data_IF_518808336589
#
_entry.id   IF_518808336589
#
_cell.length_a   1.000
_cell.length_b   1.000
_cell.length_c   1.000
_cell.angle_alpha   90.00
_cell.angle_beta   90.00
_cell.angle_gamma   90.00
#
_symmetry.space_group_name_H-M   'P 1'
#
loop_
_entity.id
_entity.type
_entity.pdbx_description
1 polymer ?
#
# COMPACT_ATOMS: atom_id res chain seq x y z
N UNK A 1 18.92 14.00 -15.41
CA UNK A 1 19.61 13.53 -14.07
C UNK A 1 18.08 13.84 -13.15
N UNK A 2 18.30 12.42 -12.29
CA UNK A 2 17.10 12.10 -11.70
C UNK A 2 17.44 12.06 -10.27
N UNK A 3 16.59 13.10 -9.23
CA UNK A 3 17.38 13.59 -8.13
C UNK A 3 16.11 13.50 -7.32
N UNK A 4 16.04 12.40 -6.00
CA UNK A 4 15.14 12.05 -4.71
C UNK A 4 14.72 13.19 -3.78
N UNK A 5 13.86 13.42 -2.90
CA UNK A 5 14.04 14.17 -2.08
C UNK A 5 14.62 13.87 -0.82
N UNK A 6 14.86 12.63 -0.55
CA UNK A 6 15.29 11.73 0.42
C UNK A 6 17.04 12.18 0.15
N UNK A 7 17.63 12.16 -1.12
CA UNK A 7 19.12 12.09 -1.15
C UNK A 7 19.19 13.58 -0.82
N UNK A 8 18.17 14.54 -1.22
CA UNK A 8 17.96 15.90 -0.79
C UNK A 8 18.65 16.16 0.44
N UNK A 9 17.72 15.69 1.29
CA UNK A 9 17.37 15.82 2.68
C UNK A 9 19.22 15.22 3.02
N UNK A 10 19.75 14.64 2.82
CA UNK A 10 21.23 13.96 3.29
C UNK A 10 22.72 15.15 3.19
N UNK A 11 21.85 16.48 2.97
CA UNK A 11 23.02 17.63 2.47
C UNK A 11 22.30 19.21 2.79
N UNK A 12 21.09 18.72 3.18
CA UNK A 12 20.33 20.17 3.82
C UNK A 12 18.90 20.34 3.94
N UNK A 13 18.80 20.46 5.45
CA UNK A 13 17.53 20.21 6.21
C UNK A 13 16.30 21.12 5.13
N UNK A 14 15.41 20.12 4.13
CA UNK A 14 14.23 20.84 3.62
C UNK A 14 13.17 20.42 4.39
N UNK A 15 12.76 19.80 5.24
CA UNK A 15 11.99 19.43 6.16
C UNK A 15 10.65 20.04 5.98
N UNK A 16 10.92 21.42 6.31
CA UNK A 16 9.58 22.52 6.36
C UNK A 16 9.46 23.00 4.97
N UNK A 17 10.34 22.65 4.16
CA UNK A 17 9.73 23.37 2.68
C UNK A 17 9.31 22.21 1.66
N UNK A 18 8.12 22.84 1.30
CA UNK A 18 7.17 21.79 0.08
C UNK A 18 8.03 21.54 -1.26
N UNK A 19 7.69 20.53 -1.76
CA UNK A 19 8.56 19.86 -2.69
C UNK A 19 8.13 20.89 -4.01
N UNK A 20 6.50 21.24 -4.11
CA UNK A 20 6.16 22.35 -5.12
C UNK A 20 7.28 23.21 -5.10
N UNK A 21 7.67 24.13 -3.53
CA UNK A 21 8.52 25.11 -3.40
C UNK A 21 10.43 24.94 -4.35
N UNK A 22 10.52 23.48 -3.95
CA UNK A 22 12.00 23.22 -4.32
C UNK A 22 12.14 23.59 -5.58
N UNK A 23 10.85 22.92 -6.87
CA UNK A 23 11.09 22.76 -7.72
C UNK A 23 10.85 24.56 -8.16
N UNK A 24 9.97 25.29 -7.93
CA UNK A 24 10.44 26.60 -8.34
C UNK A 24 11.36 27.54 -7.82
N UNK A 25 11.98 27.25 -7.04
CA UNK A 25 12.87 27.19 -6.95
C UNK A 25 14.49 27.17 -7.63
N UNK A 26 13.78 25.82 -7.68
CA UNK A 26 15.12 25.15 -9.17
C UNK A 26 15.08 26.01 -10.24
N UNK A 27 13.64 26.19 -10.90
CA UNK A 27 13.20 26.75 -12.24
C UNK A 27 14.09 28.41 -11.79
N UNK A 28 13.75 29.14 -11.33
CA UNK A 28 14.12 30.48 -10.89
C UNK A 28 15.49 30.87 -11.20
N UNK A 29 16.54 29.69 -10.69
CA UNK A 29 17.99 29.88 -10.56
C UNK A 29 18.59 29.20 -12.13
N UNK A 30 17.57 28.80 -12.71
CA UNK A 30 18.16 27.93 -13.75
C UNK A 30 18.32 26.52 -13.57
N UNK A 31 18.42 25.56 -12.81
CA UNK A 31 17.86 24.27 -12.93
C UNK A 31 16.95 23.87 -13.45
N UNK A 32 16.05 23.81 -14.30
CA UNK A 32 15.14 23.27 -15.10
C UNK A 32 14.24 21.80 -14.61
N UNK A 33 12.89 22.07 -13.92
CA UNK A 33 12.44 20.59 -13.67
C UNK A 33 11.66 20.52 -14.54
N UNK A 34 11.81 19.36 -15.17
CA UNK A 34 10.98 18.76 -16.44
C UNK A 34 9.55 17.87 -16.04
N UNK A 35 10.60 17.11 -15.27
CA UNK A 35 8.78 16.66 -14.45
C UNK A 35 9.20 16.52 -12.70
N UNK A 36 8.17 15.79 -12.65
CA UNK A 36 7.72 15.96 -10.79
C UNK A 36 6.73 14.75 -10.62
N UNK A 37 7.41 13.60 -10.34
CA UNK A 37 6.86 12.29 -10.01
C UNK A 37 6.81 12.27 -8.29
N UNK A 38 5.60 11.83 -7.83
CA UNK A 38 5.27 11.32 -6.67
C UNK A 38 5.13 9.70 -6.76
N UNK A 39 5.79 9.23 -5.72
CA UNK A 39 5.72 8.00 -5.20
C UNK A 39 5.03 7.74 -3.97
N UNK A 40 3.73 7.85 -4.06
CA UNK A 40 2.49 7.10 -3.06
C UNK A 40 1.73 6.15 -2.91
N UNK A 41 2.01 5.34 -1.77
CA UNK A 41 0.85 4.33 -1.75
C UNK A 41 -0.13 4.88 -0.97
N UNK A 42 -1.95 4.38 -1.82
CA UNK A 42 -2.74 4.88 -0.74
C UNK A 42 -3.05 5.15 0.53
N UNK A 43 -3.42 6.03 1.51
CA UNK A 43 -3.94 5.74 2.49
C UNK A 43 -4.20 5.32 3.45
N UNK A 44 -4.11 4.50 4.39
CA UNK A 44 -4.45 3.39 5.34
C UNK A 44 -3.85 2.01 4.14
N UNK A 45 -3.11 1.85 3.42
CA UNK A 45 -2.82 0.68 3.40
C UNK A 45 -1.22 0.59 3.65
N UNK A 46 -0.76 -0.50 4.66
CA UNK A 46 0.01 -1.02 5.44
C UNK A 46 0.58 -2.16 5.65
N UNK A 47 1.92 -2.59 5.98
CA UNK A 47 2.51 -3.57 5.82
C UNK A 47 1.71 -5.08 7.07
N UNK A 48 1.06 -5.79 6.64
CA UNK A 48 0.85 -6.87 7.62
C UNK A 48 1.64 -8.09 7.28
N UNK A 49 1.65 -9.10 8.70
CA UNK A 49 2.37 -10.37 8.29
C UNK A 49 1.30 -11.57 8.22
N UNK A 50 1.58 -12.39 7.51
CA UNK A 50 0.63 -13.28 6.87
C UNK A 50 1.06 -14.42 8.03
N UNK A 51 0.31 -14.66 9.34
CA UNK A 51 0.33 -15.86 10.15
C UNK A 51 -0.04 -17.28 10.15
N UNK A 52 -1.02 -16.90 9.03
CA UNK A 52 -1.50 -17.75 8.60
C UNK A 52 -2.05 -17.91 7.60
N UNK A 53 -2.39 -19.41 6.80
CA UNK A 53 -3.15 -19.70 5.60
C UNK A 53 -4.02 -20.68 5.24
N UNK A 54 -5.18 -20.60 5.23
CA UNK A 54 -5.82 -21.77 5.03
C UNK A 54 -6.53 -22.28 4.03
N UNK A 55 -7.02 -23.24 3.34
CA UNK A 55 -7.78 -23.36 2.11
C UNK A 55 -8.87 -22.82 2.65
N UNK A 56 -10.09 -22.20 1.61
CA UNK A 56 -11.43 -21.45 1.96
C UNK A 56 -12.50 -23.15 1.85
N UNK A 57 -13.25 -23.41 2.66
CA UNK A 57 -14.18 -24.36 2.44
C UNK A 57 -14.93 -24.95 1.35
N UNK A 58 -15.24 -23.62 0.88
CA UNK A 58 -16.94 -23.45 0.00
C UNK A 58 -16.18 -22.78 -1.13
N UNK A 59 -14.35 -22.42 -1.92
CA UNK A 59 -14.14 -21.79 -2.71
C UNK A 59 -12.08 -22.71 -2.80
N UNK A 60 -12.77 -23.17 -3.86
CA UNK A 60 -11.63 -24.11 -4.85
C UNK A 60 -10.13 -22.84 -4.59
N UNK A 61 -10.58 -21.92 -5.22
CA UNK A 61 -9.16 -20.67 -5.91
C UNK A 61 -8.96 -19.70 -4.46
N UNK A 62 -9.98 -19.90 -3.69
CA UNK A 62 -9.45 -18.86 -2.21
C UNK A 62 -8.84 -19.29 -1.13
N UNK A 63 -8.22 -18.62 -0.51
CA UNK A 63 -7.90 -18.93 0.99
C UNK A 63 -7.93 -17.93 1.87
N UNK A 64 -7.91 -18.19 3.22
CA UNK A 64 -8.24 -17.47 4.37
C UNK A 64 -7.27 -17.46 5.06
N UNK A 65 -6.55 -16.18 4.83
CA UNK A 65 -5.62 -15.58 5.86
C UNK A 65 -6.00 -14.82 6.97
N UNK A 66 -4.96 -15.28 8.44
CA UNK A 66 -4.82 -14.49 9.37
C UNK A 66 -3.90 -13.75 9.19
N UNK A 67 -3.68 -11.86 9.20
CA UNK A 67 -2.72 -11.36 8.69
C UNK A 67 -2.66 -10.33 10.24
N UNK A 68 -1.47 -9.65 10.43
CA UNK A 68 -1.03 -9.07 11.95
C UNK A 68 -0.48 -8.18 11.57
N UNK A 69 -1.41 -6.88 11.55
CA UNK A 69 -1.51 -5.71 11.39
C UNK A 69 -0.53 -4.90 12.18
N UNK A 70 0.20 -5.29 13.19
CA UNK A 70 0.85 -5.20 14.10
C UNK A 70 -0.07 -4.49 15.73
N UNK A 71 -0.74 -4.09 15.05
CA UNK A 71 -1.95 -3.57 16.44
C UNK A 71 -2.78 -4.41 16.34
N UNK A 72 -3.30 -5.14 15.57
CA UNK A 72 -4.33 -6.26 15.35
C UNK A 72 -3.90 -7.50 14.42
N UNK A 73 -4.78 -8.25 14.97
CA UNK A 73 -4.97 -10.01 13.50
C UNK A 73 -6.31 -9.31 13.12
N UNK A 74 -6.26 -9.41 11.75
CA UNK A 74 -7.16 -9.36 10.73
C UNK A 74 -7.37 -10.74 10.23
N UNK A 75 -8.76 -11.00 9.82
CA UNK A 75 -9.08 -12.22 8.42
C UNK A 75 -9.21 -11.89 7.26
N UNK A 76 -8.63 -12.02 6.48
CA UNK A 76 -8.41 -11.60 5.12
C UNK A 76 -8.82 -12.95 3.83
N UNK A 77 -9.86 -13.12 3.16
CA UNK A 77 -10.09 -13.63 1.89
C UNK A 77 -9.25 -13.09 0.70
N UNK A 78 -8.19 -13.57 0.24
CA UNK A 78 -7.25 -13.63 -0.90
C UNK A 78 -7.70 -14.94 -1.66
N UNK A 79 -7.50 -14.61 -2.92
CA UNK A 79 -6.89 -15.16 -4.28
C UNK A 79 -6.03 -15.64 -4.75
N UNK A 80 -4.89 -14.75 -4.24
CA UNK A 80 -3.37 -14.82 -4.83
C UNK A 80 -3.01 -16.48 -4.71
N UNK A 81 -2.22 -16.62 -5.68
CA UNK A 81 -2.04 -17.85 -5.29
C UNK A 81 -0.38 -18.33 -4.09
N UNK A 82 -0.02 -16.73 -4.87
CA UNK A 82 1.48 -16.80 -4.30
C UNK A 82 1.76 -16.02 -2.97
N UNK A 83 0.83 -16.03 -2.34
CA UNK A 83 0.39 -15.72 -0.38
C UNK A 83 0.80 -16.89 0.16
N UNK A 84 1.54 -16.57 1.15
CA UNK A 84 2.12 -18.11 1.95
C UNK A 84 2.21 -17.62 3.46
N UNK A 85 2.21 -18.01 4.18
CA UNK A 85 2.52 -17.95 5.63
C UNK A 85 3.83 -17.20 6.14
N UNK A 86 3.80 -16.20 7.13
CA UNK A 86 4.95 -15.64 7.48
C UNK A 86 6.07 -14.52 6.75
N UNK A 87 4.75 -14.11 5.24
CA UNK A 87 5.20 -13.39 4.22
C UNK A 87 4.68 -12.24 5.29
N UNK A 88 5.89 -10.99 4.35
CA UNK A 88 4.92 -9.52 5.04
C UNK A 88 4.23 -9.48 3.77
N UNK A 89 3.23 -8.48 3.66
CA UNK A 89 2.18 -8.23 2.62
C UNK A 89 1.50 -6.93 2.70
N UNK A 90 1.56 -6.16 1.33
CA UNK A 90 0.44 -4.83 1.41
C UNK A 90 -0.84 -5.13 1.83
N UNK A 91 -1.54 -4.59 3.10
CA UNK A 91 -2.94 -4.95 3.25
C UNK A 91 -3.60 -3.42 3.16
N UNK A 92 -4.65 -3.41 2.29
CA UNK A 92 -5.79 -2.42 2.50
C UNK A 92 -6.77 -2.79 3.67
N UNK A 93 -6.56 -1.62 4.72
CA UNK A 93 -7.43 -1.90 5.52
C UNK A 93 -9.15 -1.55 5.47
N UNK A 94 -9.94 -2.12 6.22
CA UNK A 94 -11.13 -1.29 5.82
C UNK A 94 -11.59 0.21 5.91
N UNK A 95 -12.17 1.04 5.08
CA UNK A 95 -12.09 2.17 4.68
C UNK A 95 -10.80 3.11 4.01
N UNK A 96 -10.49 1.72 3.59
CA UNK A 96 -8.98 2.47 2.69
C UNK A 96 -9.86 2.77 1.08
N UNK A 97 -9.34 3.95 0.13
CA UNK A 97 -9.77 4.73 -0.73
C UNK A 97 -8.35 4.02 -1.71
N UNK A 98 -8.88 3.13 -2.91
CA UNK A 98 -7.49 2.38 -3.75
C UNK A 98 -7.91 3.34 -5.11
N UNK A 99 -8.29 4.35 -4.78
CA UNK A 99 -8.75 5.40 -6.14
C UNK A 99 -9.85 4.57 -7.12
N UNK A 100 -10.48 5.36 -7.87
CA UNK A 100 -11.51 5.23 -8.68
C UNK A 100 -12.92 4.79 -8.34
N UNK A 101 -12.92 5.39 -6.68
CA UNK A 101 -14.40 4.79 -5.70
C UNK A 101 -13.77 3.23 -5.36
N UNK A 102 -13.07 2.81 -5.49
CA UNK A 102 -12.72 1.50 -4.69
C UNK A 102 -12.23 1.41 -3.40
N UNK A 103 -13.28 1.97 -2.50
CA UNK A 103 -13.21 1.50 -1.11
C UNK A 103 -13.51 0.39 -0.41
N UNK A 104 -12.38 -0.22 0.36
CA UNK A 104 -12.33 -1.43 0.96
C UNK A 104 -13.52 -1.43 2.10
N UNK A 105 -14.14 -2.70 2.02
CA UNK A 105 -15.06 -2.98 3.47
C UNK A 105 -14.90 -4.26 4.05
N UNK A 106 -15.32 -4.20 4.98
CA UNK A 106 -15.76 -5.51 5.38
C UNK A 106 -16.67 -6.24 4.72
N UNK A 107 -16.42 -7.46 4.43
CA UNK A 107 -17.73 -8.12 3.42
C UNK A 107 -17.16 -9.56 3.78
N UNK A 108 -18.32 -10.35 3.41
CA UNK A 108 -18.67 -11.88 3.78
C UNK A 108 -18.30 -12.49 1.97
N UNK A 109 -17.37 -13.05 2.15
CA UNK A 109 -17.17 -13.53 0.76
C UNK A 109 -17.21 -15.01 0.26
N UNK A 110 -18.24 -15.66 0.23
CA UNK A 110 -18.55 -17.45 0.00
C UNK A 110 -18.52 -17.73 1.38
N UNK A 111 -19.69 -16.81 2.45
CA UNK A 111 -19.52 -17.06 3.87
C UNK A 111 -18.49 -16.44 4.81
N UNK A 112 -17.44 -16.54 4.32
CA UNK A 112 -16.21 -16.18 5.16
C UNK A 112 -16.00 -14.74 4.89
N UNK A 113 -16.19 -14.23 6.61
CA UNK A 113 -15.75 -12.67 6.41
C UNK A 113 -13.78 -12.69 6.47
N UNK A 114 -14.29 -11.29 5.34
CA UNK A 114 -12.62 -10.48 5.09
C UNK A 114 -12.95 -9.55 5.52
N UNK A 115 -11.75 -8.76 6.14
CA UNK A 115 -11.62 -7.77 6.98
C UNK A 115 -10.91 -6.97 6.65
N UNK A 116 -10.45 -6.63 5.02
CA UNK A 116 -9.13 -5.64 4.37
C UNK A 116 -9.08 -6.34 3.12
N UNK A 117 -7.76 -6.09 2.36
CA UNK A 117 -7.59 -7.06 1.25
C UNK A 117 -5.86 -6.41 1.14
N UNK A 118 -5.86 -8.34 0.45
CA UNK A 118 -4.00 -8.03 0.46
C UNK A 118 -3.37 -7.59 -1.05
N UNK A 119 -3.06 -6.90 -1.26
CA UNK A 119 -2.80 -5.90 -2.75
C UNK A 119 -2.22 -6.59 -3.09
N UNK A 120 -2.20 -6.68 -4.46
CA UNK A 120 -1.10 -6.65 -5.58
C UNK A 120 -0.65 -5.35 -5.66
N UNK A 121 1.10 -5.61 -6.37
CA UNK A 121 1.62 -4.36 -7.16
C UNK A 121 0.67 -3.86 -8.49
N UNK A 122 0.05 -4.51 -9.11
CA UNK A 122 -1.11 -3.63 -10.23
C UNK A 122 -2.01 -2.78 -9.26
N UNK A 123 -2.65 -3.56 -8.12
CA UNK A 123 -3.78 -2.60 -7.47
C UNK A 123 -3.52 -1.28 -6.76
N UNK A 124 -1.80 -1.25 -6.25
CA UNK A 124 -1.54 -0.41 -5.95
C UNK A 124 -1.00 1.04 -6.70
N UNK A 125 -0.84 0.38 -7.75
CA UNK A 125 -0.47 1.33 -9.18
C UNK A 125 1.53 0.80 -9.03
#
# INVERSE_FOLDING_TARGET
MIITRTWLEEFIDISKISTDDICKTLNSIGLEVDSLNKISIAPKVVVGKVLEKIKHPDADKLNICQVDLGNETVQIVCGAKNVEAGQFVPVAVVGCDLGDNFIIKAAKLTGTESNGMICSSTELG
#
